data_IF_914829835975
#
_entry.id   IF_914829835975
#
_cell.length_a   1.000
_cell.length_b   1.000
_cell.length_c   1.000
_cell.angle_alpha   90.00
_cell.angle_beta   90.00
_cell.angle_gamma   90.00
#
_symmetry.space_group_name_H-M   'P 1'
#
loop_
_entity.id
_entity.type
_entity.pdbx_description
1 polymer ?
#
# COMPACT_ATOMS: atom_id res chain seq x y z
N UNK A 1 -30.80 11.79 -23.07
CA UNK A 1 -30.42 10.11 -23.77
C UNK A 1 -29.36 10.48 -24.08
N UNK A 2 -27.56 9.77 -23.76
CA UNK A 2 -26.71 9.94 -24.18
C UNK A 2 -26.86 8.84 -25.44
N UNK A 3 -26.17 9.34 -26.44
CA UNK A 3 -26.26 8.35 -28.07
C UNK A 3 -26.05 7.44 -27.40
N UNK A 4 -26.20 6.27 -28.24
CA UNK A 4 -25.42 5.04 -28.31
C UNK A 4 -23.94 5.02 -28.82
N UNK A 5 -23.43 5.77 -29.65
CA UNK A 5 -22.33 5.85 -30.08
C UNK A 5 -21.41 6.38 -28.77
N UNK A 6 -22.21 7.60 -28.14
CA UNK A 6 -20.92 7.88 -27.11
C UNK A 6 -20.66 6.87 -25.97
N UNK A 7 -21.95 5.53 -25.45
CA UNK A 7 -21.59 4.98 -24.43
C UNK A 7 -20.76 3.58 -24.97
N UNK A 8 -20.53 3.32 -26.23
CA UNK A 8 -19.85 2.52 -26.81
C UNK A 8 -18.24 3.31 -26.79
N UNK A 9 -18.08 4.67 -27.30
CA UNK A 9 -16.71 5.83 -26.68
C UNK A 9 -16.00 5.33 -25.46
N UNK A 10 -17.05 5.28 -24.48
CA UNK A 10 -17.13 4.91 -23.29
C UNK A 10 -16.31 3.64 -22.80
N UNK A 11 -17.10 2.74 -23.34
CA UNK A 11 -17.01 1.31 -23.19
C UNK A 11 -15.31 0.53 -23.87
N UNK A 12 -15.53 1.64 -24.80
CA UNK A 12 -14.24 1.37 -25.63
C UNK A 12 -12.70 1.86 -24.71
N UNK A 13 -13.14 3.02 -24.45
CA UNK A 13 -11.89 3.70 -23.50
C UNK A 13 -11.96 3.03 -21.88
N UNK A 14 -12.97 2.44 -21.55
CA UNK A 14 -12.87 1.69 -20.27
C UNK A 14 -12.09 0.42 -20.36
N UNK A 15 -12.18 -0.30 -21.98
CA UNK A 15 -11.73 -1.30 -22.06
C UNK A 15 -10.18 -1.40 -22.56
N UNK A 16 -9.80 -0.23 -22.77
CA UNK A 16 -8.24 -0.39 -23.22
C UNK A 16 -7.41 0.36 -22.14
N UNK A 17 -8.26 1.09 -20.96
CA UNK A 17 -7.65 1.54 -19.64
C UNK A 17 -7.49 -0.39 -18.59
N UNK A 18 -8.41 -1.24 -18.86
CA UNK A 18 -8.12 -2.88 -18.13
C UNK A 18 -6.82 -3.42 -19.29
N UNK A 19 -7.03 -3.19 -20.25
CA UNK A 19 -5.94 -3.71 -20.88
C UNK A 19 -4.63 -3.01 -20.75
N UNK A 20 -4.74 -1.65 -20.62
CA UNK A 20 -3.16 -0.91 -19.68
C UNK A 20 -2.90 -1.62 -18.14
N UNK A 21 -3.92 -1.64 -17.64
CA UNK A 21 -3.91 -2.50 -15.64
C UNK A 21 -3.37 -3.64 -15.78
N UNK A 22 -3.52 -4.24 -17.04
CA UNK A 22 -2.96 -5.74 -16.81
C UNK A 22 -2.03 -6.14 -17.01
N UNK A 23 -0.82 -4.97 -17.64
CA UNK A 23 0.01 -4.98 -17.92
C UNK A 23 1.46 -4.26 -17.11
N UNK A 24 0.78 -4.06 -15.88
CA UNK A 24 1.82 -3.77 -15.24
C UNK A 24 1.75 -4.74 -13.54
N UNK A 25 1.65 -6.51 -13.83
CA UNK A 25 2.14 -7.17 -12.63
C UNK A 25 3.66 -7.11 -12.97
N UNK A 26 4.25 -5.82 -11.81
CA UNK A 26 5.13 -5.74 -11.19
C UNK A 26 5.61 -6.85 -10.59
N UNK A 27 6.53 -7.47 -11.16
CA UNK A 27 7.14 -9.05 -10.31
C UNK A 27 7.17 -8.72 -8.71
N UNK A 28 6.38 -9.64 -7.54
CA UNK A 28 6.69 -9.93 -6.62
C UNK A 28 7.82 -9.86 -6.40
N UNK A 29 8.95 -8.82 -6.73
CA UNK A 29 10.36 -9.23 -5.92
C UNK A 29 9.98 -8.15 -4.42
N UNK A 30 10.64 -9.32 -3.38
CA UNK A 30 10.58 -9.26 -2.25
C UNK A 30 11.20 -7.79 -2.18
N UNK A 31 10.70 -7.09 -1.63
CA UNK A 31 11.48 -5.91 -1.63
C UNK A 31 12.17 -5.84 0.26
N UNK A 32 13.67 -6.40 -0.20
CA UNK A 32 13.92 -6.70 0.95
C UNK A 32 14.33 -4.96 1.40
N UNK A 33 14.47 -4.81 2.86
CA UNK A 33 14.82 -3.82 3.80
C UNK A 33 16.27 -3.94 3.39
N UNK A 34 16.92 -4.31 2.63
CA UNK A 34 18.30 -4.62 2.05
C UNK A 34 18.72 -3.24 0.81
N UNK A 35 17.47 -3.12 0.08
CA UNK A 35 17.48 -2.26 -1.33
C UNK A 35 17.39 -0.83 -0.83
N UNK A 36 17.11 -0.57 0.06
CA UNK A 36 16.92 0.87 1.26
C UNK A 36 18.51 1.46 1.04
N UNK A 37 18.48 2.79 1.03
CA UNK A 37 19.88 3.52 0.88
C UNK A 37 19.98 3.76 2.67
N UNK A 38 21.06 3.58 2.66
CA UNK A 38 21.68 3.63 4.35
C UNK A 38 21.29 2.41 5.25
N UNK A 39 20.00 1.32 4.86
CA UNK A 39 20.42 0.44 5.84
C UNK A 39 21.29 -1.15 5.26
N UNK A 40 22.57 -1.29 5.84
CA UNK A 40 23.52 -2.19 5.87
C UNK A 40 23.22 -3.91 6.07
N UNK A 41 23.48 -4.90 5.97
CA UNK A 41 23.17 -5.81 7.04
C UNK A 41 23.28 -6.25 8.24
N UNK A 42 24.28 -4.96 8.94
CA UNK A 42 24.43 -4.53 10.30
C UNK A 42 23.26 -4.12 10.83
N UNK A 43 22.62 -3.43 9.98
CA UNK A 43 21.36 -2.45 10.56
C UNK A 43 19.72 -3.24 10.24
N UNK A 44 20.37 -3.74 9.22
CA UNK A 44 19.11 -4.95 9.23
C UNK A 44 19.22 -5.81 10.09
N UNK A 45 19.57 -6.76 10.64
CA UNK A 45 19.42 -7.76 11.95
C UNK A 45 19.24 -7.01 13.19
N UNK A 46 19.51 -5.92 12.97
CA UNK A 46 18.98 -4.94 14.45
C UNK A 46 18.07 -4.56 14.34
N UNK A 47 16.97 -4.28 13.14
CA UNK A 47 15.74 -4.14 13.03
C UNK A 47 14.91 -5.43 13.05
N UNK A 48 15.21 -6.30 12.24
CA UNK A 48 14.88 -7.63 12.60
C UNK A 48 14.78 -8.14 14.63
N UNK A 49 15.81 -7.88 15.45
CA UNK A 49 15.95 -7.72 16.68
C UNK A 49 14.64 -7.26 17.25
N UNK A 50 14.58 -5.65 16.68
CA UNK A 50 13.27 -4.91 16.94
C UNK A 50 12.07 -5.51 16.20
N UNK A 51 11.76 -6.29 15.99
CA UNK A 51 10.61 -6.53 15.27
C UNK A 51 10.45 -5.77 13.73
N UNK A 52 11.05 -5.29 13.38
CA UNK A 52 10.74 -4.43 12.07
C UNK A 52 11.29 -5.30 10.64
N UNK A 53 10.31 -6.21 9.96
CA UNK A 53 10.63 -7.26 8.68
C UNK A 53 9.87 -6.96 7.64
N UNK A 54 9.00 -5.68 7.88
CA UNK A 54 8.37 -5.58 6.43
C UNK A 54 8.97 -3.57 6.49
N UNK A 55 8.66 -3.74 5.42
CA UNK A 55 8.98 -2.18 4.23
C UNK A 55 7.90 -1.13 4.96
N UNK A 56 6.56 -1.58 5.04
CA UNK A 56 5.60 -1.17 5.44
C UNK A 56 6.04 -0.56 6.90
N UNK A 57 6.62 -1.69 7.99
CA UNK A 57 6.55 -1.10 9.46
C UNK A 57 8.06 -0.34 9.40
N UNK A 58 8.77 -0.08 8.44
CA UNK A 58 9.51 1.05 8.77
C UNK A 58 8.94 2.14 7.99
N UNK A 59 8.14 1.74 7.16
CA UNK A 59 7.58 3.69 6.43
C UNK A 59 6.72 4.22 7.54
N UNK A 60 6.56 3.55 8.31
CA UNK A 60 5.20 4.07 9.44
C UNK A 60 6.31 4.45 10.95
N UNK A 61 7.59 4.39 10.87
CA UNK A 61 7.92 4.11 11.97
C UNK A 61 8.43 5.72 11.84
N UNK A 62 8.74 6.33 13.34
CA UNK A 62 9.43 7.84 13.17
C UNK A 62 11.18 7.80 13.27
N UNK A 63 11.75 8.55 12.70
CA UNK A 63 12.96 8.68 12.39
C UNK A 63 13.93 8.69 13.64
N UNK A 64 13.38 8.83 14.72
CA UNK A 64 13.87 8.82 16.08
C UNK A 64 14.03 7.63 15.87
N UNK A 65 13.37 6.80 16.29
CA UNK A 65 12.54 5.21 16.93
C UNK A 65 13.57 4.68 15.62
N UNK A 66 13.95 4.54 14.26
CA UNK A 66 14.15 4.15 13.37
C UNK A 66 16.22 4.03 13.66
N UNK A 67 16.58 5.52 14.07
CA UNK A 67 17.77 5.44 14.79
C UNK A 67 18.35 4.75 15.73
N UNK A 68 17.12 4.86 17.05
CA UNK A 68 17.53 4.09 18.09
C UNK A 68 17.82 2.47 17.68
N UNK A 69 16.63 1.88 17.15
CA UNK A 69 16.16 0.54 16.42
C UNK A 69 17.19 -0.09 15.36
N UNK A 70 18.02 0.62 14.56
CA UNK A 70 18.94 0.66 13.85
C UNK A 70 20.09 0.80 13.55
N UNK A 71 20.42 1.96 14.71
CA UNK A 71 21.94 2.28 14.83
C UNK A 71 22.01 3.12 13.93
N UNK A 72 21.21 3.78 12.90
CA UNK A 72 22.03 4.81 12.02
C UNK A 72 21.23 6.14 12.08
N UNK A 73 22.28 7.18 11.59
CA UNK A 73 22.07 8.42 11.79
C UNK A 73 20.75 9.04 11.61
N UNK A 74 20.22 9.92 12.49
CA UNK A 74 18.81 10.57 12.02
C UNK A 74 18.97 10.69 10.59
N UNK A 75 19.84 11.72 9.72
CA UNK A 75 19.75 11.83 8.37
C UNK A 75 19.45 10.55 7.27
N UNK A 76 20.15 9.42 7.71
CA UNK A 76 20.19 8.59 7.03
C UNK A 76 18.54 7.69 7.19
N UNK A 77 18.03 7.86 8.29
CA UNK A 77 16.88 7.08 8.90
C UNK A 77 15.58 7.90 8.05
N UNK A 78 15.58 9.37 8.10
CA UNK A 78 14.99 10.43 7.03
C UNK A 78 14.74 9.52 5.68
N UNK A 79 15.60 9.23 5.35
CA UNK A 79 16.05 9.26 3.75
C UNK A 79 15.72 7.57 3.27
N UNK A 80 15.91 6.87 4.66
CA UNK A 80 15.59 5.44 4.37
C UNK A 80 13.71 5.22 4.41
N UNK A 81 13.34 5.77 5.33
CA UNK A 81 11.84 6.20 5.63
C UNK A 81 10.90 6.45 4.27
N UNK A 82 11.79 8.25 4.02
CA UNK A 82 11.29 8.42 2.45
C UNK A 82 11.28 7.33 1.22
N UNK A 83 12.59 6.63 1.24
CA UNK A 83 12.95 5.88 0.18
C UNK A 83 11.32 4.75 0.26
N UNK A 84 11.55 4.36 1.41
CA UNK A 84 10.05 3.12 1.78
C UNK A 84 9.10 3.61 1.38
N UNK A 85 8.43 4.63 1.54
CA UNK A 85 7.19 5.44 1.38
C UNK A 85 6.99 5.32 -0.28
N UNK A 86 8.22 6.42 -0.65
CA UNK A 86 7.77 6.02 -2.52
C UNK A 86 7.99 4.77 -3.44
N UNK A 87 8.81 3.52 -2.63
CA UNK A 87 8.98 2.59 -2.98
C UNK A 87 7.00 1.72 -2.75
N UNK A 88 6.93 2.21 -1.57
CA UNK A 88 4.83 1.74 -1.85
C UNK A 88 4.31 2.36 -2.17
N UNK A 89 4.61 3.20 -2.94
CA UNK A 89 3.90 4.50 -3.48
C UNK A 89 2.15 5.38 -2.57
N UNK A 90 3.08 5.22 -1.14
CA UNK A 90 2.53 6.04 -0.36
C UNK A 90 1.93 7.47 -0.32
N UNK A 91 2.09 7.86 -1.26
CA UNK A 91 1.64 9.47 -2.30
C UNK A 91 0.41 9.66 -2.03
N UNK A 92 0.40 10.80 -2.45
CA UNK A 92 -1.14 11.31 -3.37
C UNK A 92 -2.29 10.23 -4.22
N UNK A 93 -3.14 9.65 -3.92
CA UNK A 93 -3.89 9.26 -5.10
C UNK A 93 -5.38 10.19 -5.16
N UNK A 94 -5.78 9.08 -6.13
CA UNK A 94 -6.98 9.94 -6.68
C UNK A 94 -8.11 9.11 -5.87
N UNK A 95 -9.20 10.08 -5.64
CA UNK A 95 -10.68 9.68 -4.51
C UNK A 95 -10.90 8.30 -5.52
N UNK A 96 -11.66 7.90 -6.89
CA UNK A 96 -11.98 7.12 -7.83
C UNK A 96 -11.23 5.97 -7.71
N UNK A 97 -9.97 5.99 -7.69
CA UNK A 97 -8.50 4.97 -7.62
C UNK A 97 -8.55 4.55 -6.51
N UNK A 98 -9.23 5.03 -5.15
CA UNK A 98 -8.90 4.40 -3.66
C UNK A 98 -10.04 4.09 -3.29
N UNK A 99 -11.57 4.73 -3.75
CA UNK A 99 -12.65 3.70 -3.92
C UNK A 99 -12.60 2.68 -4.55
N UNK A 100 -12.07 2.37 -5.77
CA UNK A 100 -12.18 0.69 -6.82
C UNK A 100 -10.95 0.22 -5.73
N UNK A 101 -9.82 0.40 -4.70
CA UNK A 101 -9.20 0.17 -3.91
C UNK A 101 -9.66 -0.65 -2.51
N UNK A 102 -11.01 0.10 -2.12
CA UNK A 102 -11.62 -0.43 -1.26
C UNK A 102 -13.01 -1.46 -1.42
N UNK A 103 -13.48 -1.36 -2.14
CA UNK A 103 -13.89 -2.31 -2.95
C UNK A 103 -14.07 -3.47 -2.88
N UNK A 104 -12.53 -3.62 -2.42
CA UNK A 104 -12.10 -4.94 -2.43
C UNK A 104 -11.91 -5.58 -0.95
N UNK A 105 -12.58 -4.96 0.02
CA UNK A 105 -12.23 -4.83 1.37
C UNK A 105 -13.13 -5.95 1.77
N UNK A 106 -12.67 -7.17 2.05
CA UNK A 106 -13.95 -8.24 2.88
C UNK A 106 -14.09 -8.26 3.95
N UNK A 107 -15.63 -8.05 4.34
CA UNK A 107 -16.59 -8.46 5.73
C UNK A 107 -16.99 -9.64 6.22
N UNK A 108 -16.40 -9.99 7.32
CA UNK A 108 -17.04 -11.15 7.98
C UNK A 108 -18.42 -10.78 8.99
N UNK A 109 -19.34 -11.61 8.64
CA UNK A 109 -20.70 -11.50 8.86
C UNK A 109 -20.82 -12.04 10.64
N UNK A 110 -21.18 -11.11 11.51
CA UNK A 110 -21.59 -11.14 12.80
C UNK A 110 -22.68 -12.75 13.35
N UNK A 111 -22.79 -13.38 11.98
CA UNK A 111 -24.17 -14.42 12.53
C UNK A 111 -25.18 -13.85 12.83
N UNK A 112 -25.46 -12.84 12.95
CA UNK A 112 -27.01 -12.06 13.53
C UNK A 112 -27.22 -10.85 12.36
N UNK A 113 -28.02 -11.09 11.87
CA UNK A 113 -28.68 -9.89 10.42
C UNK A 113 -29.20 -8.86 11.21
N UNK A 114 -29.51 -8.56 12.69
CA UNK A 114 -29.53 -7.12 13.15
C UNK A 114 -28.38 -6.50 13.61
N UNK A 115 -27.28 -7.11 13.61
CA UNK A 115 -26.51 -6.48 14.44
C UNK A 115 -25.29 -6.33 12.98
N UNK A 116 -25.02 -7.36 11.72
CA UNK A 116 -24.69 -6.54 10.65
C UNK A 116 -25.25 -5.47 10.09
N UNK A 117 -26.69 -5.31 10.72
CA UNK A 117 -27.62 -4.30 9.77
C UNK A 117 -26.93 -2.84 10.59
N UNK A 118 -26.64 -3.22 11.70
CA UNK A 118 -26.05 -1.96 12.98
C UNK A 118 -24.90 -1.42 12.19
N UNK A 119 -23.70 -2.28 11.94
CA UNK A 119 -22.42 -2.13 11.66
C UNK A 119 -22.41 -1.72 10.21
N UNK A 120 -23.39 -1.17 9.47
CA UNK A 120 -23.31 -0.76 8.24
C UNK A 120 -23.49 -2.22 6.70
N UNK A 121 -24.28 -2.49 6.76
CA UNK A 121 -25.32 -3.97 6.45
C UNK A 121 -24.42 -4.85 5.64
N UNK A 122 -23.07 -5.38 6.41
CA UNK A 122 -21.72 -5.73 5.63
C UNK A 122 -21.07 -6.80 6.66
N UNK A 123 -21.07 -6.63 8.52
CA UNK A 123 -20.07 -7.40 9.18
C UNK A 123 -19.26 -6.35 9.29
N UNK A 124 -18.24 -6.90 10.26
CA UNK A 124 -17.05 -6.33 10.60
C UNK A 124 -15.75 -6.62 9.43
#
# INVERSE_FOLDING_TARGET
MATKKEIEEIKDAISDDEKKKSKSKKEEKSLELTDLPGIGPAALSKLENAGVYDMMGLAVMSPASLSDAAGVSGAVARKAIQAARNILELGFSDGMEFAKKRSNVLHITTGSKSLDELLGGRGI
#
